data_IF_367770427430
#
_entry.id   IF_367770427430
#
_cell.length_a   1.000
_cell.length_b   1.000
_cell.length_c   1.000
_cell.angle_alpha   90.00
_cell.angle_beta   90.00
_cell.angle_gamma   90.00
#
_symmetry.space_group_name_H-M   'P 1'
#
loop_
_entity.id
_entity.type
_entity.pdbx_description
1 polymer ?
#
# COMPACT_ATOMS: atom_id res chain seq x y z
N UNK A 1 9.43 -8.38 18.64
CA UNK A 1 7.67 -8.35 18.60
C UNK A 1 6.73 -9.62 18.02
N UNK A 2 6.16 -10.13 19.39
CA UNK A 2 5.26 -11.22 19.16
C UNK A 2 3.84 -11.02 18.21
N UNK A 3 3.28 -11.98 18.04
CA UNK A 3 2.21 -12.19 16.87
C UNK A 3 1.10 -11.60 17.56
N UNK A 4 0.73 -11.85 18.87
CA UNK A 4 -0.21 -10.94 20.06
C UNK A 4 0.06 -9.54 20.13
N UNK A 5 1.63 -9.62 20.02
CA UNK A 5 1.59 -7.92 20.63
C UNK A 5 1.58 -7.13 19.37
N UNK A 6 2.17 -7.64 17.76
CA UNK A 6 1.50 -6.83 16.63
C UNK A 6 0.29 -7.23 16.30
N UNK A 7 -0.83 -7.78 16.49
CA UNK A 7 -2.02 -8.49 16.25
C UNK A 7 -2.69 -6.98 17.26
N UNK A 8 -2.09 -6.75 18.33
CA UNK A 8 -2.79 -5.85 19.11
C UNK A 8 -2.91 -4.22 18.77
N UNK A 9 -1.56 -3.86 18.23
CA UNK A 9 -1.39 -2.57 17.68
C UNK A 9 -1.91 -1.95 16.26
N UNK A 10 -2.28 -3.47 15.64
CA UNK A 10 -2.77 -3.31 14.35
C UNK A 10 -4.10 -2.44 14.51
N UNK A 11 -4.34 -1.89 13.50
CA UNK A 11 -5.53 -1.18 13.47
C UNK A 11 -7.34 -2.22 12.77
N UNK A 12 -6.78 -3.06 12.46
CA UNK A 12 -7.77 -4.13 12.18
C UNK A 12 -8.33 -4.49 13.48
N UNK A 13 -7.21 -5.16 14.57
CA UNK A 13 -7.57 -5.69 15.77
C UNK A 13 -7.64 -5.14 17.15
N UNK A 14 -7.17 -4.17 17.11
CA UNK A 14 -7.01 -3.31 17.96
C UNK A 14 -8.11 -3.52 19.47
N UNK A 15 -9.41 -3.59 18.74
CA UNK A 15 -10.75 -3.29 20.06
C UNK A 15 -10.83 -4.90 20.44
N UNK A 16 -9.67 -5.52 19.91
CA UNK A 16 -10.22 -7.07 20.65
C UNK A 16 -9.64 -7.15 22.06
N UNK A 17 -10.23 -7.98 23.13
CA UNK A 17 -9.78 -8.05 24.07
C UNK A 17 -8.61 -9.41 24.18
N UNK A 18 -7.67 -9.27 24.75
CA UNK A 18 -6.27 -10.48 25.12
C UNK A 18 -6.67 -11.87 24.52
N UNK A 19 -8.09 -12.59 25.03
CA UNK A 19 -8.39 -13.67 24.81
C UNK A 19 -8.67 -13.89 23.25
N UNK A 20 -9.37 -12.60 22.90
CA UNK A 20 -10.16 -12.70 21.30
C UNK A 20 -8.57 -12.92 21.00
N UNK A 21 -8.03 -12.06 20.68
CA UNK A 21 -6.64 -11.59 19.97
C UNK A 21 -5.48 -12.95 20.10
N UNK A 22 -5.63 -13.82 21.24
CA UNK A 22 -4.96 -14.84 21.28
C UNK A 22 -5.71 -16.51 20.66
N UNK A 23 -7.56 -16.29 20.51
CA UNK A 23 -7.62 -16.93 18.83
C UNK A 23 -7.51 -16.25 17.93
N UNK A 24 -7.27 -15.05 17.21
CA UNK A 24 -6.36 -14.82 16.20
C UNK A 24 -4.96 -15.33 16.11
N UNK A 25 -5.05 -14.95 17.12
CA UNK A 25 -3.24 -15.78 16.15
C UNK A 25 -3.09 -17.31 16.11
N UNK A 26 -4.20 -18.30 17.27
CA UNK A 26 -4.01 -19.44 16.45
C UNK A 26 -4.63 -20.12 15.33
N UNK A 27 -5.46 -19.15 14.42
CA UNK A 27 -5.37 -19.30 13.17
C UNK A 27 -4.70 -18.31 12.25
N UNK A 28 -3.67 -17.97 13.05
CA UNK A 28 -2.58 -16.83 11.85
C UNK A 28 -1.47 -18.01 11.45
N UNK A 29 -0.79 -17.86 10.57
CA UNK A 29 0.47 -18.44 10.54
C UNK A 29 1.61 -16.55 9.68
N UNK A 30 2.76 -17.18 10.26
CA UNK A 30 3.81 -16.41 10.03
C UNK A 30 4.39 -16.92 8.61
N UNK A 31 4.61 -15.63 7.72
CA UNK A 31 5.95 -15.97 6.23
C UNK A 31 6.97 -14.90 6.23
N UNK A 32 8.06 -15.52 6.32
CA UNK A 32 9.03 -14.30 5.94
C UNK A 32 9.07 -14.50 4.68
N UNK A 33 9.36 -13.67 3.16
CA UNK A 33 9.38 -13.39 2.38
C UNK A 33 10.70 -12.48 1.75
N UNK A 34 11.65 -12.87 1.13
CA UNK A 34 13.19 -12.06 0.51
C UNK A 34 12.57 -11.13 -0.48
N UNK A 35 13.45 -9.89 -0.24
CA UNK A 35 13.13 -8.69 -1.10
C UNK A 35 12.74 -9.40 -2.76
N UNK A 36 12.35 -8.30 -3.59
CA UNK A 36 11.43 -8.90 -4.85
C UNK A 36 10.70 -10.21 -5.23
N UNK A 37 10.43 -10.79 -4.33
CA UNK A 37 9.56 -12.18 -4.52
C UNK A 37 8.26 -11.55 -5.46
N UNK A 38 7.88 -12.02 -5.76
CA UNK A 38 6.03 -12.51 -6.17
C UNK A 38 5.36 -12.99 -5.36
N UNK A 39 4.36 -12.32 -4.50
CA UNK A 39 3.79 -13.54 -3.74
C UNK A 39 2.54 -13.91 -4.49
N UNK A 40 2.03 -13.29 -5.72
CA UNK A 40 0.93 -13.88 -6.08
C UNK A 40 0.38 -12.86 -7.16
N UNK A 41 0.42 -13.58 -8.54
CA UNK A 41 0.17 -13.06 -9.39
C UNK A 41 -1.77 -12.39 -10.11
N UNK A 42 -1.87 -11.82 -10.46
CA UNK A 42 -3.55 -11.38 -11.33
C UNK A 42 -4.03 -12.57 -11.56
N UNK A 43 -5.52 -12.88 -11.51
CA UNK A 43 -5.87 -13.93 -12.00
C UNK A 43 -5.47 -15.34 -11.55
N UNK A 44 -4.42 -14.92 -10.33
CA UNK A 44 -4.54 -16.40 -9.52
C UNK A 44 -5.65 -16.66 -8.65
N UNK A 45 -6.10 -18.21 -8.40
CA UNK A 45 -6.93 -18.28 -7.09
C UNK A 45 -6.43 -17.53 -6.28
N UNK A 46 -6.86 -17.05 -5.45
CA UNK A 46 -6.48 -16.68 -3.66
C UNK A 46 -7.53 -16.87 -2.33
N UNK A 47 -6.81 -17.78 -1.73
CA UNK A 47 -7.78 -18.24 -0.67
C UNK A 47 -7.11 -17.75 0.82
N UNK A 48 -6.27 -16.90 1.06
CA UNK A 48 -5.85 -15.99 2.03
C UNK A 48 -5.89 -14.84 2.27
N UNK A 49 -5.44 -14.21 3.06
CA UNK A 49 -5.55 -12.47 2.81
C UNK A 49 -4.16 -12.45 4.00
N UNK A 50 -3.34 -11.38 3.83
CA UNK A 50 -1.68 -11.27 4.37
C UNK A 50 -2.19 -10.19 4.75
N UNK A 51 -1.41 -9.92 6.14
CA UNK A 51 -1.61 -8.65 7.47
C UNK A 51 0.43 -8.21 7.44
N UNK A 52 0.95 -6.78 6.86
CA UNK A 52 1.96 -6.90 6.84
C UNK A 52 2.56 -6.61 8.58
N UNK A 53 3.58 -7.52 8.85
CA UNK A 53 4.11 -7.19 10.03
C UNK A 53 5.66 -5.92 9.91
N UNK A 54 6.30 -6.43 9.16
CA UNK A 54 7.14 -5.45 8.52
C UNK A 54 7.69 -5.60 7.18
N UNK A 55 7.95 -4.58 6.15
CA UNK A 55 7.80 -4.57 5.15
C UNK A 55 7.42 -3.92 4.24
N UNK A 56 7.39 -3.95 2.82
CA UNK A 56 6.49 -3.42 1.79
C UNK A 56 6.31 -4.27 0.63
N UNK A 57 4.70 -3.80 0.37
CA UNK A 57 4.47 -4.58 -0.80
C UNK A 57 4.23 -4.21 -1.78
N UNK A 58 4.13 -3.77 -3.09
CA UNK A 58 3.66 -3.32 -4.09
C UNK A 58 2.11 -4.15 -4.73
N UNK A 59 1.15 -3.45 -4.83
CA UNK A 59 0.30 -3.88 -5.63
C UNK A 59 0.19 -3.07 -6.95
N UNK A 60 -0.03 -3.79 -8.13
CA UNK A 60 -0.07 -3.77 -9.56
C UNK A 60 -0.84 -4.45 -9.95
N UNK A 61 -0.96 -3.82 -11.50
CA UNK A 61 -1.95 -4.26 -12.49
C UNK A 61 -0.76 -4.45 -13.94
N UNK A 62 -0.20 -5.50 -14.55
CA UNK A 62 0.29 -5.89 -15.65
C UNK A 62 -0.49 -5.15 -17.18
N UNK A 63 -0.25 -4.69 -17.62
CA UNK A 63 -0.52 -4.58 -19.23
C UNK A 63 -0.25 -5.83 -20.14
N UNK A 64 -1.50 -6.27 -21.39
CA UNK A 64 -0.83 -6.83 -22.41
C UNK A 64 0.07 -6.72 -22.76
N UNK A 65 0.53 -5.79 -22.92
CA UNK A 65 1.88 -4.57 -22.99
C UNK A 65 3.35 -5.15 -22.52
N UNK A 66 3.15 -5.74 -21.02
CA UNK A 66 3.69 -5.83 -20.30
C UNK A 66 4.34 -4.50 -19.21
N UNK A 67 3.90 -3.42 -19.37
CA UNK A 67 3.35 -2.21 -18.87
C UNK A 67 2.74 -2.30 -17.32
N UNK A 68 3.71 -2.22 -16.56
CA UNK A 68 3.08 -2.66 -15.08
C UNK A 68 2.48 -0.79 -14.69
N UNK A 69 1.46 -0.90 -13.95
CA UNK A 69 1.04 0.23 -13.19
C UNK A 69 0.86 0.05 -11.90
N UNK A 70 1.48 0.38 -10.84
CA UNK A 70 1.74 0.41 -9.39
C UNK A 70 0.23 0.83 -9.25
N UNK A 71 -0.72 0.24 -8.29
CA UNK A 71 -2.21 0.74 -7.99
C UNK A 71 -1.74 1.14 -6.20
N UNK A 72 -0.73 0.41 -5.52
CA UNK A 72 -0.33 1.15 -3.91
C UNK A 72 0.68 0.29 -3.78
N UNK A 73 1.31 1.12 -2.94
CA UNK A 73 2.58 0.55 -2.00
C UNK A 73 1.81 0.44 -0.57
N UNK A 74 2.44 -1.19 0.18
CA UNK A 74 1.68 -1.44 1.44
C UNK A 74 2.93 -1.36 2.46
N UNK A 75 2.72 -0.81 3.81
CA UNK A 75 3.69 -1.06 4.65
C UNK A 75 2.87 -1.84 5.95
N UNK A 76 4.14 -1.78 6.73
CA UNK A 76 3.80 -2.58 8.12
C UNK A 76 1.70 -1.87 8.48
N UNK A 77 1.33 -2.99 9.38
CA UNK A 77 -0.22 -2.74 9.59
C UNK A 77 -0.69 -3.26 8.68
N UNK A 78 -0.57 -2.67 7.51
CA UNK A 78 -2.04 -2.51 5.66
C UNK A 78 -2.04 -4.62 5.84
N UNK A 79 -3.09 -4.44 5.27
CA UNK A 79 -4.05 -6.01 4.90
C UNK A 79 -4.49 -5.82 3.57
N UNK A 80 -4.04 -7.12 3.15
CA UNK A 80 -3.90 -7.23 1.30
C UNK A 80 -4.28 -8.46 1.08
N UNK A 81 -5.15 -8.58 -0.54
CA UNK A 81 -5.59 -10.32 -0.75
C UNK A 81 -6.76 -10.13 -0.29
N UNK A 82 -7.27 -9.15 0.67
CA UNK A 82 -9.09 -9.86 0.85
C UNK A 82 -10.58 -9.88 0.16
N UNK A 83 -10.06 -8.76 -1.12
CA UNK A 83 -10.89 -9.17 -2.32
C UNK A 83 -11.26 -10.24 -2.94
N UNK A 84 -10.33 -11.07 -2.81
CA UNK A 84 -10.63 -12.30 -3.45
C UNK A 84 -11.34 -12.85 -2.38
N UNK A 85 -10.83 -12.99 -0.88
CA UNK A 85 -11.30 -13.84 -0.09
C UNK A 85 -12.93 -13.44 -0.02
N UNK A 86 -12.85 -12.61 -0.11
CA UNK A 86 -14.42 -11.91 0.36
C UNK A 86 -15.54 -12.01 -0.86
N UNK A 87 -15.10 -11.78 -2.14
CA UNK A 87 -16.34 -11.62 -3.10
C UNK A 87 -15.81 -13.50 -4.14
N UNK A 88 -14.93 -13.85 -4.03
CA UNK A 88 -14.81 -15.50 -4.51
C UNK A 88 -14.61 -15.26 -5.59
N UNK A 89 -13.93 -14.37 -6.31
CA UNK A 89 -13.12 -14.32 -7.99
C UNK A 89 -11.84 -14.46 -7.74
N UNK A 90 -11.10 -14.28 -8.53
CA UNK A 90 -9.42 -14.26 -8.78
C UNK A 90 -8.41 -13.02 -8.07
N UNK A 91 -7.48 -13.30 -8.24
CA UNK A 91 -7.13 -12.23 -7.50
C UNK A 91 -6.79 -10.92 -8.23
N UNK A 92 -7.82 -9.60 -7.93
CA UNK A 92 -7.53 -8.62 -8.47
C UNK A 92 -6.26 -8.02 -8.58
N UNK A 93 -5.24 -8.19 -8.55
CA UNK A 93 -3.77 -7.44 -8.75
C UNK A 93 -2.76 -8.40 -8.48
N UNK A 94 -1.56 -8.03 -9.05
CA UNK A 94 -0.32 -8.66 -8.73
C UNK A 94 0.17 -8.03 -6.92
N UNK A 95 0.65 -8.66 -6.58
CA UNK A 95 1.31 -8.69 -5.29
C UNK A 95 2.74 -9.04 -5.38
N UNK A 96 3.98 -8.28 -5.17
CA UNK A 96 5.48 -8.14 -5.18
C UNK A 96 6.22 -7.50 -3.99
N UNK A 97 6.83 -8.39 -3.06
CA UNK A 97 7.69 -7.34 -1.49
C UNK A 97 8.95 -6.80 -2.21
N UNK A 98 9.13 -5.69 -1.96
CA UNK A 98 10.02 -4.64 -2.06
C UNK A 98 11.01 -4.64 -1.01
N UNK A 99 10.95 -5.29 -0.17
CA UNK A 99 12.12 -5.33 0.99
C UNK A 99 11.87 -6.57 1.92
N UNK A 100 12.81 -6.75 2.31
CA UNK A 100 12.46 -8.25 3.27
C UNK A 100 11.11 -8.24 3.98
N UNK A 101 10.13 -8.83 3.78
CA UNK A 101 8.59 -8.85 4.43
C UNK A 101 8.21 -10.00 5.31
N UNK A 102 7.77 -9.35 6.57
CA UNK A 102 7.45 -10.70 7.58
C UNK A 102 5.59 -10.75 7.52
N UNK A 103 5.28 -11.51 7.12
CA UNK A 103 3.60 -11.43 6.84
C UNK A 103 2.66 -12.23 8.06
N UNK A 104 1.56 -11.82 8.31
CA UNK A 104 0.73 -12.95 9.08
C UNK A 104 -0.21 -13.40 7.36
N UNK A 105 -0.59 -14.72 7.68
CA UNK A 105 -1.77 -15.07 7.01
C UNK A 105 -2.71 -15.87 7.48
N UNK A 106 -4.21 -15.69 7.33
CA UNK A 106 -5.36 -15.93 7.42
C UNK A 106 -6.16 -16.65 6.09
N UNK A 107 -6.53 -17.64 6.31
CA UNK A 107 -7.47 -18.51 5.45
C UNK A 107 -8.71 -17.88 5.35
N UNK A 108 -9.41 -18.13 4.20
CA UNK A 108 -10.62 -17.55 3.43
C UNK A 108 -11.71 -17.80 4.90
N UNK A 109 -11.50 -19.61 4.90
CA UNK A 109 -12.68 -19.96 6.57
C UNK A 109 -12.50 -18.97 7.95
N UNK A 110 -11.11 -18.89 8.32
CA UNK A 110 -11.04 -18.86 9.18
C UNK A 110 -11.29 -17.34 9.41
N UNK A 111 -10.91 -16.37 8.36
CA UNK A 111 -11.41 -14.84 8.20
C UNK A 111 -12.50 -14.69 8.00
N UNK A 112 -13.29 -15.41 7.63
CA UNK A 112 -15.09 -15.03 7.52
C UNK A 112 -15.56 -15.10 8.56
N UNK A 113 -15.08 -16.01 9.47
CA UNK A 113 -15.73 -16.43 10.62
C UNK A 113 -15.18 -15.58 11.42
N UNK A 114 -14.46 -15.58 11.60
CA UNK A 114 -13.37 -13.35 12.40
C UNK A 114 -14.26 -12.86 12.19
N UNK A 115 -14.91 -12.25 11.11
CA UNK A 115 -15.60 -11.33 10.73
C UNK A 115 -16.87 -11.35 11.54
N UNK A 116 -18.08 -12.83 10.92
CA UNK A 116 -18.97 -13.16 11.24
C UNK A 116 -19.32 -12.95 12.98
N UNK A 117 -17.91 -13.19 13.94
CA UNK A 117 -18.21 -13.13 14.94
C UNK A 117 -17.80 -12.21 15.88
N UNK A 118 -16.64 -11.10 14.93
CA UNK A 118 -16.68 -9.68 15.13
C UNK A 118 -16.69 -8.90 14.43
N UNK A 119 -18.03 -8.24 14.51
CA UNK A 119 -18.35 -7.56 13.16
C UNK A 119 -17.87 -5.87 13.03
N UNK A 120 -17.47 -5.82 14.26
CA UNK A 120 -16.59 -4.45 13.98
C UNK A 120 -15.19 -4.79 13.40
N UNK A 121 -14.41 -5.83 13.08
CA UNK A 121 -13.29 -6.27 11.87
C UNK A 121 -14.43 -5.78 10.77
N UNK A 122 -15.14 -6.27 10.24
CA UNK A 122 -16.14 -5.93 9.13
C UNK A 122 -15.68 -4.55 9.21
N UNK A 123 -16.35 -4.01 9.78
CA UNK A 123 -16.52 -2.32 9.95
C UNK A 123 -15.58 -1.75 9.26
N UNK A 124 -13.49 -2.19 9.87
CA UNK A 124 -12.86 -1.78 9.59
C UNK A 124 -12.07 -1.74 8.32
N UNK A 125 -12.88 -3.50 7.47
CA UNK A 125 -12.22 -3.99 6.04
C UNK A 125 -13.17 -2.40 5.42
N UNK A 126 -14.29 -2.58 5.40
CA UNK A 126 -15.30 -1.96 4.75
C UNK A 126 -14.60 -0.34 4.56
N UNK A 127 -14.11 -0.18 5.52
CA UNK A 127 -13.39 1.36 5.97
C UNK A 127 -12.32 1.50 4.71
N UNK A 128 -10.95 0.55 4.88
CA UNK A 128 -10.11 0.17 3.87
C UNK A 128 -10.90 -0.15 2.42
N UNK A 129 -11.69 -0.99 2.23
CA UNK A 129 -11.94 -1.04 1.01
C UNK A 129 -12.80 0.23 0.35
N UNK A 130 -13.33 1.01 1.26
CA UNK A 130 -13.68 2.30 0.87
C UNK A 130 -12.45 3.24 0.75
N UNK A 131 -11.45 3.23 1.37
CA UNK A 131 -10.21 4.11 0.82
C UNK A 131 -9.42 3.74 -0.33
N UNK A 132 -9.58 2.32 -0.43
CA UNK A 132 -9.08 2.30 -2.15
C UNK A 132 -10.06 2.72 -2.99
N UNK A 133 -10.96 2.41 -2.40
CA UNK A 133 -12.06 3.03 -4.02
C UNK A 133 -11.63 4.27 -4.16
N UNK A 134 -11.61 5.26 -3.43
CA UNK A 134 -11.50 6.35 -3.62
C UNK A 134 -9.54 6.48 -4.15
N UNK A 135 -8.86 6.22 -3.67
CA UNK A 135 -7.13 6.15 -4.38
C UNK A 135 -7.88 6.03 -5.50
N UNK A 136 -8.53 4.64 -6.28
CA UNK A 136 -8.67 4.34 -7.79
C UNK A 136 -9.41 5.16 -8.43
N UNK A 137 -10.13 5.79 -8.22
CA UNK A 137 -11.29 6.94 -8.63
C UNK A 137 -10.61 7.99 -8.64
N UNK A 138 -9.35 8.65 -7.24
CA UNK A 138 -8.49 9.27 -8.01
C UNK A 138 -7.61 8.78 -9.03
N UNK A 139 -7.13 8.12 -9.07
CA UNK A 139 -5.77 8.12 -10.28
C UNK A 139 -6.74 7.65 -11.54
N UNK A 140 -8.19 7.32 -11.52
CA UNK A 140 -8.68 7.34 -12.86
C UNK A 140 -9.06 8.54 -13.31
N UNK A 141 -9.09 9.51 -12.22
CA UNK A 141 -9.22 11.35 -12.56
C UNK A 141 -8.03 11.66 -13.21
N UNK A 142 -7.03 11.30 -12.26
CA UNK A 142 -5.78 11.96 -12.59
C UNK A 142 -5.40 11.16 -14.06
N UNK A 143 -5.85 10.22 -14.76
CA UNK A 143 -5.53 9.63 -15.80
C UNK A 143 -5.76 10.17 -16.76
N UNK A 144 -7.35 10.84 -16.85
CA UNK A 144 -7.76 11.16 -18.35
C UNK A 144 -7.67 12.83 -18.39
N UNK A 145 -7.46 13.62 -16.91
CA UNK A 145 -7.75 15.03 -16.82
C UNK A 145 -6.73 15.85 -16.83
N UNK A 146 -5.41 14.65 -16.32
CA UNK A 146 -4.25 15.38 -15.50
C UNK A 146 -2.93 15.28 -16.45
N UNK A 147 -1.73 15.93 -16.96
CA UNK A 147 -0.55 16.21 -17.47
C UNK A 147 -0.07 15.58 -16.44
N UNK A 148 1.42 15.27 -16.36
CA UNK A 148 2.01 14.33 -15.73
C UNK A 148 2.64 15.29 -14.64
N UNK A 149 2.64 16.48 -15.03
CA UNK A 149 3.12 17.41 -13.75
C UNK A 149 2.36 17.70 -12.71
N UNK A 150 1.24 18.13 -13.17
CA UNK A 150 -0.43 18.26 -11.81
C UNK A 150 -0.35 16.96 -11.68
N UNK A 151 -0.28 15.43 -12.02
CA UNK A 151 0.01 14.06 -11.18
C UNK A 151 0.59 14.32 -10.59
N UNK A 152 2.08 14.57 -10.95
CA UNK A 152 3.34 14.20 -9.56
C UNK A 152 2.80 15.28 -8.61
N UNK A 153 2.30 16.59 -8.76
CA UNK A 153 1.98 17.41 -7.66
C UNK A 153 0.83 16.79 -6.33
N UNK A 154 -0.22 16.49 -7.29
CA UNK A 154 -0.83 15.56 -6.77
C UNK A 154 -0.41 14.49 -5.63
N UNK A 155 0.26 13.74 -6.27
CA UNK A 155 1.04 13.06 -5.49
C UNK A 155 2.20 13.24 -4.29
N UNK A 156 2.83 14.05 -4.69
CA UNK A 156 3.99 14.86 -3.81
C UNK A 156 3.03 15.32 -2.23
N UNK A 157 1.52 16.26 -2.70
CA UNK A 157 0.58 16.11 -1.69
C UNK A 157 0.23 15.56 -0.73
N UNK A 158 -0.29 14.70 -1.67
CA UNK A 158 -1.06 13.49 -0.50
C UNK A 158 0.32 12.80 0.10
N UNK A 159 1.97 12.24 -0.67
CA UNK A 159 2.47 11.84 0.20
C UNK A 159 3.37 12.80 1.70
N UNK A 160 3.18 14.01 1.42
CA UNK A 160 3.28 15.60 2.11
C UNK A 160 2.11 15.10 3.60
N UNK A 161 0.69 15.00 3.14
CA UNK A 161 -0.04 14.66 4.08
C UNK A 161 -0.54 13.73 4.95
N UNK A 162 0.44 12.32 4.35
CA UNK A 162 0.09 11.23 4.79
C UNK A 162 1.64 10.78 5.56
N UNK A 163 2.87 11.56 5.45
CA UNK A 163 4.14 10.83 5.78
C UNK A 163 4.98 12.22 6.05
N UNK A 164 3.92 13.25 5.70
CA UNK A 164 5.38 14.45 5.75
C UNK A 164 5.78 15.06 7.15
N UNK A 165 7.25 15.36 7.13
CA UNK A 165 7.79 16.17 8.32
C UNK A 165 8.31 17.51 8.20
N UNK A 166 7.30 18.38 9.31
CA UNK A 166 7.87 19.94 8.87
C UNK A 166 9.44 19.82 9.31
N UNK A 167 9.92 20.47 8.00
CA UNK A 167 11.44 21.20 8.23
C UNK A 167 11.51 23.21 8.26
N UNK A 168 12.61 23.46 8.61
CA UNK A 168 13.00 24.36 7.93
C UNK A 168 12.70 25.35 6.81
N UNK A 169 12.74 24.59 5.46
CA UNK A 169 12.52 25.20 4.44
C UNK A 169 11.49 24.19 3.99
N UNK A 170 10.51 24.01 4.90
CA UNK A 170 9.27 23.35 3.98
C UNK A 170 8.63 21.94 4.64
N UNK A 171 8.20 21.06 3.61
CA UNK A 171 7.57 19.50 4.40
C UNK A 171 8.63 18.44 3.74
N UNK A 172 9.23 17.85 4.61
CA UNK A 172 9.94 17.11 3.93
C UNK A 172 9.41 15.45 3.39
N UNK A 173 9.11 14.94 2.40
CA UNK A 173 8.83 13.45 2.10
C UNK A 173 10.29 12.65 2.66
N UNK A 174 10.39 12.13 3.23
CA UNK A 174 11.79 11.56 3.31
C UNK A 174 11.63 10.05 2.28
N UNK A 175 13.02 9.69 2.17
CA UNK A 175 12.95 8.65 1.04
C UNK A 175 12.48 7.60 1.19
N UNK A 176 11.51 7.14 1.16
CA UNK A 176 10.73 5.85 1.01
C UNK A 176 10.43 5.39 -0.39
N UNK A 177 9.88 6.26 -1.32
CA UNK A 177 9.93 5.65 -2.38
C UNK A 177 11.17 6.34 -3.89
N UNK A 178 11.39 5.38 -4.55
CA UNK A 178 12.24 5.79 -5.35
C UNK A 178 11.70 6.55 -6.71
N UNK A 179 12.30 6.97 -7.93
CA UNK A 179 12.01 7.76 -8.78
C UNK A 179 10.68 6.96 -10.03
N UNK A 180 11.48 5.48 -9.84
CA UNK A 180 10.77 4.50 -10.52
C UNK A 180 9.03 3.88 -9.80
N UNK A 181 9.16 3.87 -8.59
CA UNK A 181 7.84 3.85 -7.88
C UNK A 181 6.57 5.07 -7.78
N UNK A 182 7.54 5.87 -7.58
CA UNK A 182 6.99 7.41 -8.34
C UNK A 182 6.40 7.14 -9.54
N UNK A 183 6.85 7.03 -10.57
CA UNK A 183 6.45 7.42 -11.75
C UNK A 183 5.52 5.60 -11.86
N UNK A 184 5.60 4.83 -11.48
CA UNK A 184 4.57 3.54 -11.24
C UNK A 184 3.39 3.97 -10.79
N UNK A 185 3.31 4.88 -9.47
CA UNK A 185 1.77 4.92 -9.05
C UNK A 185 1.26 6.39 -9.76
N UNK A 186 2.13 7.60 -10.72
CA UNK A 186 1.13 8.26 -11.55
C UNK A 186 0.66 7.86 -13.08
N UNK A 187 1.63 6.49 -13.58
CA UNK A 187 1.48 5.74 -14.53
C UNK A 187 2.02 6.82 -15.41
N UNK A 188 3.44 6.77 -15.39
CA UNK A 188 4.14 7.15 -16.46
C UNK A 188 5.79 6.88 -16.45
N UNK A 189 7.16 6.94 -17.15
CA UNK A 189 7.80 6.63 -17.21
C UNK A 189 8.68 7.31 -16.11
N UNK A 190 9.85 6.16 -15.44
CA UNK A 190 11.13 7.04 -14.00
C UNK A 190 11.63 7.92 -15.23
N UNK A 191 11.54 8.15 -16.44
CA UNK A 191 12.42 9.20 -17.24
C UNK A 191 11.65 10.56 -17.11
N UNK A 192 10.14 10.38 -17.42
CA UNK A 192 9.21 11.65 -17.46
C UNK A 192 8.96 12.13 -15.90
N UNK A 193 9.11 10.78 -15.00
CA UNK A 193 9.03 11.16 -13.62
C UNK A 193 10.75 12.43 -13.08
N UNK A 194 11.28 11.66 -13.66
CA UNK A 194 12.76 12.85 -13.62
C UNK A 194 12.59 13.93 -14.28
N UNK A 195 11.97 13.99 -15.55
CA UNK A 195 12.45 15.78 -15.89
C UNK A 195 11.18 16.24 -15.34
N UNK A 196 9.95 15.55 -14.56
CA UNK A 196 9.01 16.60 -13.94
C UNK A 196 9.50 16.90 -12.43
N UNK A 197 10.27 16.07 -11.53
CA UNK A 197 10.87 16.52 -10.73
C UNK A 197 11.69 17.93 -11.23
N UNK A 198 12.51 17.21 -11.98
CA UNK A 198 14.06 18.68 -12.26
C UNK A 198 12.77 19.51 -12.73
N UNK A 199 12.11 19.71 -13.41
CA UNK A 199 11.01 21.05 -14.13
C UNK A 199 10.84 22.01 -12.70
N UNK A 200 9.82 20.79 -11.74
CA UNK A 200 9.13 21.75 -10.50
C UNK A 200 10.42 22.14 -9.07
N UNK A 201 11.70 21.44 -9.40
CA UNK A 201 13.09 22.25 -8.57
C UNK A 201 13.17 23.56 -9.41
N UNK A 202 13.76 23.56 -10.72
CA UNK A 202 14.44 24.37 -11.64
C UNK A 202 12.76 25.95 -11.06
N UNK A 203 11.64 25.88 -11.02
CA UNK A 203 10.76 26.51 -10.65
C UNK A 203 10.66 26.82 -9.09
N UNK A 204 11.57 26.51 -8.47
CA UNK A 204 11.27 26.46 -6.65
C UNK A 204 10.56 26.24 -6.31
N UNK A 205 9.74 25.31 -6.71
CA UNK A 205 8.70 24.59 -5.91
C UNK A 205 8.72 23.21 -5.20
N UNK A 206 10.19 22.78 -5.21
CA UNK A 206 10.60 21.67 -4.49
C UNK A 206 11.79 21.16 -4.28
N UNK A 207 12.56 20.70 -3.48
CA UNK A 207 14.22 20.33 -3.89
C UNK A 207 14.46 18.97 -3.67
N UNK A 208 15.17 18.15 -4.64
CA UNK A 208 15.39 16.96 -4.24
C UNK A 208 16.49 16.47 -3.81
N UNK A 209 17.07 15.41 -2.37
CA UNK A 209 18.12 15.44 -1.78
C UNK A 209 18.34 13.91 -1.43
N UNK A 210 19.30 13.85 -0.74
CA UNK A 210 19.81 12.19 -0.61
C UNK A 210 18.93 11.64 0.35
N UNK A 211 18.09 12.57 1.47
CA UNK A 211 17.39 12.22 2.35
C UNK A 211 15.74 12.01 2.09
N UNK A 212 15.43 12.72 0.72
CA UNK A 212 13.86 12.73 0.00
C UNK A 212 13.53 13.58 -0.65
N UNK A 213 12.43 14.24 -0.62
CA UNK A 213 12.25 15.73 -1.57
C UNK A 213 11.53 16.44 -0.35
N UNK A 214 12.19 17.79 -0.43
CA UNK A 214 11.16 19.06 0.39
C UNK A 214 10.49 20.04 -0.84
N UNK A 215 9.47 19.77 -0.56
CA UNK A 215 7.95 20.67 -0.56
C UNK A 215 8.17 22.32 -0.36
N UNK A 216 8.65 23.06 -0.67
CA UNK A 216 8.70 24.26 -0.42
C UNK A 216 7.21 25.15 0.01
N UNK A 217 6.70 25.88 0.60
CA UNK A 217 5.76 26.56 0.87
C UNK A 217 5.31 27.59 -0.32
#
# INVERSE_FOLDING_TARGET
>A
MTTLNFLSETSLFSNLSQEQLKKIEMITSTKEVPADKMLFLENEPGDVVYLIVSGRVKISKISASGREKTLAILEDGDIFGEISLLDGGLRSATAQVLKNTKLLIIHRQDFLKVIHKYPEIGSKIIAVLSQRLRDTNRQLSNAHFKTVTERTKDLLLKLADEEGKEVTEGIMIEKSLTHQELAGLIGTSRESMTRTLNKLQKQGWLRTTNKGIIIFD
#
